data_IF_343257635577
#
_entry.id   IF_343257635577
#
_cell.length_a   1.000
_cell.length_b   1.000
_cell.length_c   1.000
_cell.angle_alpha   90.00
_cell.angle_beta   90.00
_cell.angle_gamma   90.00
#
_symmetry.space_group_name_H-M   'P 1'
#
loop_
_entity.id
_entity.type
_entity.pdbx_description
1 polymer ?
#
# COMPACT_ATOMS: atom_id res chain seq x y z
N UNK A 1 10.15 -21.55 -52.91
CA UNK A 1 10.32 -20.82 -52.00
C UNK A 1 8.94 -19.87 -51.18
N UNK A 2 8.75 -20.56 -49.85
CA UNK A 2 7.67 -20.48 -49.19
C UNK A 2 8.03 -20.46 -47.66
N UNK A 3 9.20 -19.65 -47.16
CA UNK A 3 9.64 -19.62 -46.18
C UNK A 3 8.41 -17.87 -45.63
N UNK A 4 7.41 -18.01 -45.75
CA UNK A 4 7.03 -17.24 -44.34
C UNK A 4 7.26 -18.09 -42.99
N UNK A 5 8.45 -17.04 -42.71
CA UNK A 5 8.86 -17.40 -41.29
C UNK A 5 7.04 -17.86 -40.22
N UNK A 6 6.86 -18.68 -39.68
CA UNK A 6 5.66 -18.84 -39.05
C UNK A 6 6.00 -18.33 -37.76
N UNK A 7 5.56 -17.29 -37.64
CA UNK A 7 5.81 -16.07 -35.95
C UNK A 7 5.09 -16.88 -35.12
N UNK A 8 6.60 -17.66 -34.72
CA UNK A 8 6.34 -18.88 -33.05
C UNK A 8 5.96 -17.82 -32.34
N UNK A 9 5.22 -17.71 -31.26
CA UNK A 9 4.35 -17.47 -29.81
C UNK A 9 5.72 -17.72 -29.13
N UNK A 10 6.31 -16.53 -28.47
CA UNK A 10 7.52 -16.38 -27.46
C UNK A 10 7.25 -16.27 -26.12
N UNK A 11 5.80 -15.38 -26.16
CA UNK A 11 5.53 -15.43 -24.67
C UNK A 11 4.26 -15.57 -24.52
N UNK A 12 3.93 -16.31 -23.17
CA UNK A 12 2.12 -16.86 -22.94
C UNK A 12 2.23 -16.02 -21.83
N UNK A 13 1.03 -15.35 -21.65
CA UNK A 13 0.61 -14.68 -20.20
C UNK A 13 -0.85 -15.51 -19.75
N UNK A 14 -0.62 -16.04 -18.67
CA UNK A 14 -1.37 -16.86 -18.05
C UNK A 14 -2.07 -15.95 -16.41
N UNK A 15 -3.22 -16.29 -16.06
CA UNK A 15 -3.45 -15.66 -14.90
C UNK A 15 -3.60 -17.10 -13.82
N UNK A 16 -3.12 -17.06 -12.44
CA UNK A 16 -2.91 -17.91 -11.98
C UNK A 16 -4.61 -19.26 -11.85
N UNK A 17 -5.90 -18.58 -12.19
CA UNK A 17 -7.04 -19.24 -11.96
C UNK A 17 -7.25 -19.77 -13.13
N UNK A 18 -6.97 -19.13 -14.41
CA UNK A 18 -7.07 -19.75 -15.79
C UNK A 18 -6.20 -20.85 -16.16
N UNK A 19 -5.16 -21.02 -15.43
CA UNK A 19 -3.82 -21.95 -15.31
C UNK A 19 -4.43 -23.41 -14.96
N UNK A 20 -4.95 -23.16 -13.30
CA UNK A 20 -5.45 -24.01 -12.05
C UNK A 20 -6.62 -24.50 -12.79
N UNK A 21 -7.60 -23.79 -13.66
CA UNK A 21 -8.76 -24.38 -14.44
C UNK A 21 -9.19 -24.89 -15.58
N UNK A 22 -7.71 -24.86 -16.64
CA UNK A 22 -7.65 -25.50 -17.58
C UNK A 22 -6.73 -26.36 -17.73
N UNK A 23 -7.64 -27.99 -17.94
CA UNK A 23 -6.38 -28.79 -18.45
C UNK A 23 -6.29 -29.10 -19.77
N UNK A 24 -6.89 -28.17 -20.76
CA UNK A 24 -6.37 -27.23 -22.31
C UNK A 24 -4.86 -27.30 -21.88
N UNK A 25 -4.74 -26.11 -21.48
CA UNK A 25 -3.82 -24.91 -20.91
C UNK A 25 -2.70 -25.93 -20.54
N UNK A 26 -2.39 -27.18 -19.83
CA UNK A 26 -1.77 -27.79 -18.83
C UNK A 26 -1.37 -29.13 -19.83
N UNK A 27 -2.20 -28.86 -20.91
CA UNK A 27 -1.88 -30.01 -21.68
C UNK A 27 -1.11 -29.47 -23.22
N UNK A 28 -1.35 -28.61 -23.12
CA UNK A 28 -0.72 -27.76 -24.07
C UNK A 28 0.98 -27.36 -23.85
N UNK A 29 1.09 -27.10 -22.55
CA UNK A 29 2.30 -26.85 -21.63
C UNK A 29 3.06 -28.28 -21.57
N UNK A 30 2.42 -29.51 -21.35
CA UNK A 30 3.06 -30.94 -21.40
C UNK A 30 3.41 -31.06 -22.90
N UNK A 31 2.86 -30.98 -23.80
CA UNK A 31 3.43 -31.49 -25.45
C UNK A 31 4.45 -30.01 -25.25
N UNK A 32 4.55 -28.54 -25.19
CA UNK A 32 5.68 -27.73 -25.08
C UNK A 32 6.54 -28.69 -24.76
N UNK A 33 6.90 -29.04 -23.48
CA UNK A 33 7.54 -29.21 -22.30
C UNK A 33 8.56 -30.99 -23.11
N UNK A 34 7.32 -31.74 -23.46
CA UNK A 34 7.86 -32.93 -24.62
C UNK A 34 8.46 -32.90 -25.88
N UNK A 35 8.17 -31.49 -26.00
CA UNK A 35 8.90 -31.12 -27.36
C UNK A 35 10.10 -30.12 -27.06
N UNK A 36 10.57 -29.80 -25.77
CA UNK A 36 11.92 -29.15 -25.36
C UNK A 36 11.80 -27.49 -25.94
N UNK A 37 10.36 -27.24 -26.06
CA UNK A 37 9.86 -25.57 -26.59
C UNK A 37 9.04 -25.02 -25.41
N UNK A 38 9.18 -25.42 -24.12
CA UNK A 38 9.04 -24.99 -22.77
C UNK A 38 10.18 -23.81 -22.43
N UNK A 39 10.73 -23.00 -22.63
CA UNK A 39 11.83 -22.58 -22.06
C UNK A 39 11.87 -21.87 -20.55
N UNK A 40 10.70 -21.30 -20.02
CA UNK A 40 11.10 -20.86 -18.39
C UNK A 40 9.02 -20.63 -17.91
N UNK A 41 9.28 -20.71 -17.36
CA UNK A 41 8.36 -20.40 -16.04
C UNK A 41 8.69 -18.44 -15.46
N UNK A 42 7.70 -17.48 -15.56
CA UNK A 42 7.99 -16.31 -14.80
C UNK A 42 6.63 -16.28 -14.16
N UNK A 43 6.87 -16.04 -12.74
CA UNK A 43 6.05 -15.52 -11.83
C UNK A 43 6.21 -14.16 -11.66
N UNK A 44 5.07 -13.18 -12.20
CA UNK A 44 5.30 -11.64 -11.75
C UNK A 44 4.29 -11.81 -10.32
N UNK A 45 4.55 -10.70 -9.81
CA UNK A 45 3.93 -10.37 -8.22
C UNK A 45 3.65 -11.52 -7.55
N UNK A 46 4.78 -12.03 -7.35
CA UNK A 46 5.07 -13.20 -6.10
C UNK A 46 4.67 -13.43 -4.92
N UNK A 47 4.58 -12.28 -4.31
CA UNK A 47 3.92 -11.77 -2.93
C UNK A 47 2.76 -12.64 -2.70
N UNK A 48 1.74 -12.35 -3.86
CA UNK A 48 0.24 -12.49 -3.81
C UNK A 48 0.16 -14.34 -2.80
N UNK A 49 1.49 -14.87 -3.51
CA UNK A 49 1.45 -16.48 -3.06
C UNK A 49 1.40 -17.09 -1.23
N UNK A 50 1.24 -15.79 -0.41
CA UNK A 50 2.28 -15.42 0.69
C UNK A 50 0.91 -14.28 1.34
N UNK A 51 0.00 -15.21 2.52
CA UNK A 51 -0.75 -14.57 3.61
C UNK A 51 -0.39 -13.20 4.36
N UNK A 52 0.99 -13.44 4.51
CA UNK A 52 1.30 -11.86 4.87
C UNK A 52 2.21 -11.01 4.31
N UNK A 53 1.44 -11.04 2.86
CA UNK A 53 1.50 -10.49 1.80
C UNK A 53 0.38 -9.36 1.78
N UNK A 54 0.27 -8.57 0.98
CA UNK A 54 -0.68 -7.46 1.24
C UNK A 54 -1.90 -8.03 0.18
N UNK A 55 -1.27 -8.26 -0.86
CA UNK A 55 -2.80 -8.81 -1.88
C UNK A 55 -2.68 -10.30 -1.80
N UNK A 56 -2.71 -11.63 -1.22
CA UNK A 56 -2.78 -12.85 -1.03
C UNK A 56 -4.01 -13.26 -2.31
N UNK A 57 -3.59 -14.25 -2.60
CA UNK A 57 -4.30 -14.53 -3.96
C UNK A 57 -4.03 -16.22 -4.22
N UNK A 58 -4.89 -16.73 -3.45
CA UNK A 58 -4.86 -18.76 -3.13
C UNK A 58 -4.67 -19.55 -4.06
N UNK A 59 -4.44 -19.28 -5.57
CA UNK A 59 -4.39 -19.90 -6.74
C UNK A 59 -3.00 -19.68 -6.43
N UNK A 60 -2.54 -18.52 -6.53
CA UNK A 60 -0.58 -18.64 -6.46
C UNK A 60 0.14 -20.28 -5.92
N UNK A 61 -0.95 -20.44 -4.80
CA UNK A 61 -0.22 -21.44 -4.13
C UNK A 61 -0.06 -22.82 -4.79
N UNK A 62 -1.11 -23.21 -6.03
CA UNK A 62 -0.93 -23.85 -7.14
C UNK A 62 -0.18 -24.38 -8.20
N UNK A 63 0.99 -22.62 -8.28
CA UNK A 63 1.74 -23.01 -8.63
C UNK A 63 3.26 -23.35 -8.87
N UNK A 64 3.06 -24.05 -7.38
CA UNK A 64 4.34 -25.00 -7.19
C UNK A 64 4.24 -26.03 -7.84
N UNK A 65 3.22 -26.64 -8.36
CA UNK A 65 2.68 -27.95 -8.69
C UNK A 65 3.28 -27.65 -10.50
N UNK A 66 4.00 -26.08 -11.27
CA UNK A 66 4.72 -26.24 -12.40
C UNK A 66 5.64 -26.99 -12.41
N UNK A 67 6.40 -26.54 -10.83
CA UNK A 67 7.86 -27.30 -10.78
C UNK A 67 8.27 -28.48 -10.64
N UNK A 68 6.92 -29.03 -10.05
CA UNK A 68 6.42 -30.43 -10.05
C UNK A 68 6.72 -31.32 -11.51
N UNK A 69 5.53 -30.73 -11.99
CA UNK A 69 5.04 -31.41 -13.46
C UNK A 69 6.45 -31.15 -14.39
N UNK A 70 6.64 -29.61 -14.21
CA UNK A 70 8.04 -29.55 -15.13
C UNK A 70 9.52 -29.23 -14.36
N UNK A 71 10.08 -30.69 -14.04
CA UNK A 71 11.35 -30.05 -13.14
C UNK A 71 12.27 -29.61 -14.18
N UNK A 72 12.70 -29.36 -15.45
CA UNK A 72 13.77 -29.12 -16.33
C UNK A 72 13.46 -27.91 -16.38
N UNK A 73 12.50 -27.40 -16.19
CA UNK A 73 12.24 -25.82 -16.78
C UNK A 73 12.29 -24.81 -15.95
N UNK A 74 13.19 -23.66 -16.07
CA UNK A 74 13.31 -22.76 -14.82
C UNK A 74 12.52 -21.85 -15.16
N UNK A 75 12.53 -21.29 -13.76
CA UNK A 75 11.70 -20.95 -12.75
C UNK A 75 12.14 -19.59 -12.66
N UNK A 76 11.68 -18.25 -12.36
CA UNK A 76 11.74 -16.66 -11.82
C UNK A 76 10.54 -16.76 -11.27
N UNK A 77 10.91 -15.76 -10.15
CA UNK A 77 9.63 -15.27 -8.97
C UNK A 77 9.85 -13.83 -9.08
N UNK A 78 9.13 -12.77 -9.63
CA UNK A 78 9.24 -11.36 -9.44
C UNK A 78 8.07 -10.82 -8.86
N UNK A 79 8.95 -9.43 -7.76
CA UNK A 79 8.25 -8.92 -6.94
C UNK A 79 8.76 -7.52 -6.64
N UNK A 80 8.21 -6.72 -6.79
CA UNK A 80 8.64 -5.55 -5.91
C UNK A 80 8.39 -5.18 -4.21
N UNK A 81 7.44 -6.00 -3.52
CA UNK A 81 6.76 -5.41 -2.14
C UNK A 81 7.23 -6.84 -1.13
N UNK A 82 8.11 -7.48 -1.53
CA UNK A 82 8.61 -8.48 -0.58
C UNK A 82 9.23 -8.46 0.96
N UNK A 83 8.63 -7.94 2.04
CA UNK A 83 9.17 -8.29 3.23
C UNK A 83 10.02 -9.40 3.37
N UNK A 84 11.34 -9.50 4.49
CA UNK A 84 12.07 -10.95 4.60
C UNK A 84 11.20 -11.94 5.13
N UNK A 85 9.67 -11.69 5.70
CA UNK A 85 9.07 -13.01 6.45
C UNK A 85 8.52 -13.36 4.58
N UNK A 86 8.23 -12.58 3.84
CA UNK A 86 7.05 -12.92 2.47
C UNK A 86 8.00 -13.22 1.59
N UNK A 87 9.58 -12.77 1.76
CA UNK A 87 10.43 -13.50 0.74
C UNK A 87 10.75 -15.30 1.03
N UNK A 88 10.47 -15.82 2.59
CA UNK A 88 10.85 -17.13 2.82
C UNK A 88 9.45 -17.63 2.61
N UNK A 89 8.50 -16.86 2.88
CA UNK A 89 7.14 -17.94 2.53
C UNK A 89 7.23 -18.22 0.67
N UNK A 90 7.60 -17.02 0.14
CA UNK A 90 7.52 -17.07 -1.45
C UNK A 90 8.26 -18.13 -1.70
N UNK A 91 9.53 -18.77 -1.16
CA UNK A 91 10.59 -19.67 -1.54
C UNK A 91 9.56 -20.71 -1.14
N UNK A 92 9.41 -21.43 -0.05
CA UNK A 92 8.39 -21.96 0.75
C UNK A 92 7.19 -22.59 -0.34
N UNK A 93 6.58 -21.87 -0.65
CA UNK A 93 5.64 -21.74 -1.17
C UNK A 93 5.40 -22.26 -2.65
N UNK A 94 6.59 -22.05 -3.52
CA UNK A 94 6.66 -22.01 -5.05
C UNK A 94 7.93 -22.98 -4.99
N UNK A 95 8.13 -23.80 -3.61
CA UNK A 95 9.14 -24.87 -3.42
C UNK A 95 10.63 -24.44 -3.91
N UNK A 96 10.90 -23.38 -4.12
CA UNK A 96 11.99 -22.26 -4.59
C UNK A 96 13.45 -23.11 -3.41
N UNK A 97 14.05 -24.03 -3.66
CA UNK A 97 14.81 -24.66 -2.88
C UNK A 97 16.03 -23.90 -2.32
N UNK A 98 16.75 -23.78 -3.57
CA UNK A 98 18.16 -23.29 -4.25
C UNK A 98 18.08 -21.81 -4.94
N UNK A 99 17.56 -21.17 -4.65
CA UNK A 99 17.57 -20.10 -5.70
C UNK A 99 18.56 -19.05 -6.03
N UNK A 100 19.14 -18.29 -7.08
CA UNK A 100 19.51 -17.30 -6.92
C UNK A 100 18.59 -16.07 -6.82
N UNK A 101 19.31 -15.51 -5.97
CA UNK A 101 18.72 -14.05 -5.02
C UNK A 101 19.28 -12.61 -5.86
N UNK A 102 18.67 -11.96 -6.45
CA UNK A 102 18.99 -10.42 -6.83
C UNK A 102 17.97 -9.49 -6.45
N UNK A 103 18.51 -8.93 -5.14
CA UNK A 103 18.13 -7.77 -4.51
C UNK A 103 18.33 -6.31 -4.67
N UNK A 104 17.62 -5.48 -5.24
CA UNK A 104 17.84 -4.14 -5.29
C UNK A 104 17.28 -3.37 -4.38
N UNK A 105 17.48 -2.45 -4.01
CA UNK A 105 17.25 -1.09 -2.95
C UNK A 105 15.74 -0.68 -3.09
N UNK A 106 15.05 -0.88 -1.95
CA UNK A 106 13.43 0.02 -2.19
C UNK A 106 13.82 1.38 -2.09
N UNK A 107 14.93 2.08 -1.93
CA UNK A 107 14.88 3.60 -1.91
C UNK A 107 14.85 4.29 -3.48
N UNK A 108 13.83 5.12 -3.02
CA UNK A 108 13.61 5.97 -4.17
C UNK A 108 14.30 7.50 -4.08
N UNK A 109 15.30 7.66 -4.22
CA UNK A 109 16.16 8.64 -3.78
C UNK A 109 14.96 10.59 -4.58
N UNK A 110 14.86 10.06 -5.56
CA UNK A 110 14.02 11.08 -6.01
C UNK A 110 12.74 11.67 -5.12
N UNK A 111 11.85 10.66 -4.88
CA UNK A 111 10.86 10.60 -4.03
C UNK A 111 10.58 11.74 -2.97
N UNK A 112 10.19 12.38 -2.46
CA UNK A 112 9.67 13.07 -1.32
C UNK A 112 8.75 12.94 -0.66
N UNK A 113 8.82 12.41 0.65
CA UNK A 113 7.60 12.01 1.62
C UNK A 113 7.30 12.84 2.18
N UNK A 114 5.37 13.29 2.54
CA UNK A 114 5.20 13.87 3.71
C UNK A 114 4.09 13.70 4.06
N UNK A 115 3.47 13.94 5.33
CA UNK A 115 2.25 13.22 6.04
C UNK A 115 1.88 14.82 6.62
N UNK A 116 0.54 14.71 6.06
CA UNK A 116 -0.26 16.25 6.10
C UNK A 116 -1.46 15.63 7.27
N UNK A 117 -1.88 16.70 8.09
CA UNK A 117 -2.84 16.97 8.63
C UNK A 117 -4.52 16.67 8.31
N UNK A 118 -5.01 16.08 8.34
CA UNK A 118 -6.43 16.11 7.01
C UNK A 118 -7.77 16.48 8.26
N UNK A 119 -7.34 17.56 7.92
CA UNK A 119 -8.31 18.54 8.99
C UNK A 119 -10.05 19.33 7.90
N UNK A 120 -11.11 18.61 8.41
CA UNK A 120 -12.26 18.99 8.39
C UNK A 120 -13.01 18.99 7.24
N UNK A 121 -14.11 20.02 6.56
CA UNK A 121 -14.77 19.39 5.38
C UNK A 121 -13.70 20.30 3.80
N UNK A 122 -12.58 20.97 4.06
CA UNK A 122 -12.38 21.55 3.34
C UNK A 122 -11.05 21.21 2.71
N UNK A 123 -10.54 19.86 2.56
CA UNK A 123 -9.15 19.56 1.70
C UNK A 123 -9.25 19.18 0.66
N UNK A 124 -10.44 18.75 -0.12
CA UNK A 124 -10.08 19.26 -1.59
C UNK A 124 -9.74 20.47 -1.95
N UNK A 125 -9.90 21.73 -1.38
CA UNK A 125 -9.42 22.90 -1.28
C UNK A 125 -7.96 23.31 -1.00
N UNK A 126 -7.11 22.46 -0.06
CA UNK A 126 -6.11 22.32 0.65
C UNK A 126 -5.70 21.47 -0.42
N UNK A 127 -5.69 20.37 -1.05
CA UNK A 127 -5.31 20.15 -2.04
C UNK A 127 -4.86 20.65 -3.30
N UNK A 128 -6.09 21.41 -3.70
CA UNK A 128 -6.04 22.35 -5.07
C UNK A 128 -5.13 23.37 -4.51
N UNK A 129 -5.14 23.95 -3.74
CA UNK A 129 -4.38 25.04 -2.91
C UNK A 129 -2.62 24.59 -3.15
N UNK A 130 -2.25 23.35 -2.40
CA UNK A 130 -1.11 22.77 -2.51
C UNK A 130 -0.65 22.19 -4.18
N UNK A 131 -1.25 22.11 -4.84
CA UNK A 131 -1.23 21.92 -6.42
C UNK A 131 -1.19 23.08 -7.45
N UNK A 132 -1.60 24.08 -6.74
CA UNK A 132 -1.92 25.16 -7.35
C UNK A 132 -0.29 25.94 -7.25
N UNK A 133 0.23 25.61 -5.70
CA UNK A 133 1.66 26.33 -4.89
C UNK A 133 3.03 25.90 -5.46
N UNK A 134 2.51 24.39 -5.98
CA UNK A 134 3.98 23.44 -6.48
C UNK A 134 3.72 23.31 -7.69
N UNK A 135 3.04 23.72 -8.84
CA UNK A 135 2.86 23.37 -9.93
C UNK A 135 1.90 24.79 -10.72
N UNK A 136 2.27 25.96 -10.37
CA UNK A 136 1.88 27.18 -10.98
C UNK A 136 1.13 27.45 -12.15
N UNK A 137 1.98 26.07 -13.38
CA UNK A 137 1.55 26.46 -14.66
C UNK A 137 -0.03 25.64 -14.81
N UNK A 138 -0.27 24.92 -13.89
CA UNK A 138 -1.89 24.19 -13.76
C UNK A 138 -2.78 25.66 -12.96
N UNK A 139 -2.21 26.40 -12.87
CA UNK A 139 -3.64 27.53 -12.17
C UNK A 139 -4.16 28.41 -13.35
N UNK A 140 -3.35 28.51 -14.07
CA UNK A 140 -4.24 29.45 -15.25
C UNK A 140 -5.55 29.01 -16.20
N UNK A 141 -5.40 27.82 -16.21
CA UNK A 141 -6.47 27.01 -17.05
C UNK A 141 -7.68 25.81 -16.22
N UNK A 142 -7.27 26.43 -14.84
CA UNK A 142 -7.93 25.18 -14.22
C UNK A 142 -7.37 23.65 -14.05
N UNK A 143 -7.60 23.40 -12.98
CA UNK A 143 -6.95 21.94 -12.86
C UNK A 143 -7.91 20.66 -13.50
N UNK A 144 -7.46 20.39 -15.15
CA UNK A 144 -8.42 19.20 -15.59
C UNK A 144 -8.28 18.22 -14.76
N UNK A 145 -8.90 17.38 -13.84
CA UNK A 145 -8.99 16.26 -13.38
C UNK A 145 -10.36 15.41 -13.69
N UNK A 146 -10.49 14.06 -13.40
CA UNK A 146 -10.93 12.86 -13.97
C UNK A 146 -11.29 11.77 -12.70
N UNK A 147 -11.98 10.89 -12.71
CA UNK A 147 -12.47 10.11 -11.61
C UNK A 147 -11.67 8.89 -12.45
N UNK A 148 -11.47 7.73 -11.62
CA UNK A 148 -11.40 6.38 -12.04
C UNK A 148 -11.23 5.86 -11.04
N UNK A 149 -12.64 4.95 -10.99
CA UNK A 149 -12.92 3.84 -9.80
C UNK A 149 -13.17 2.62 -10.40
N UNK A 150 -13.62 1.17 -10.17
CA UNK A 150 -14.08 -0.01 -10.49
C UNK A 150 -15.58 0.42 -10.81
N UNK A 151 -16.32 1.10 -10.64
CA UNK A 151 -17.69 1.13 -10.91
C UNK A 151 -18.09 1.92 -12.74
N UNK A 152 -16.79 2.25 -12.78
CA UNK A 152 -16.80 3.35 -14.42
C UNK A 152 -17.02 1.84 -15.66
N UNK A 153 -17.40 1.94 -16.65
CA UNK A 153 -17.13 1.11 -18.01
C UNK A 153 -15.98 1.10 -18.17
N UNK A 154 -15.18 -0.25 -18.72
CA UNK A 154 -14.11 -0.21 -19.68
C UNK A 154 -13.57 0.57 -20.37
N UNK A 155 -14.69 1.08 -21.00
CA UNK A 155 -14.61 1.99 -22.30
C UNK A 155 -14.11 3.66 -21.43
N UNK A 156 -15.28 3.97 -20.41
CA UNK A 156 -14.86 4.83 -19.21
C UNK A 156 -13.22 4.76 -19.13
N UNK A 157 -12.94 3.70 -18.13
CA UNK A 157 -11.61 3.15 -17.54
C UNK A 157 -10.38 3.57 -18.91
N UNK A 158 -10.76 3.38 -20.01
CA UNK A 158 -9.81 3.48 -21.18
C UNK A 158 -9.45 4.73 -21.42
N UNK A 159 -10.55 5.37 -21.74
CA UNK A 159 -10.44 7.05 -22.32
C UNK A 159 -9.89 7.89 -20.79
N UNK A 160 -10.40 7.63 -19.90
CA UNK A 160 -9.80 8.61 -19.03
C UNK A 160 -8.33 7.95 -18.77
N UNK A 161 -7.95 7.14 -19.00
CA UNK A 161 -6.40 6.29 -18.61
C UNK A 161 -5.76 7.32 -20.32
N UNK A 162 -6.18 7.06 -21.23
CA UNK A 162 -5.66 7.28 -22.27
C UNK A 162 -5.86 9.05 -22.45
N UNK A 163 -6.16 9.78 -22.03
CA UNK A 163 -6.02 11.17 -22.37
C UNK A 163 -5.47 11.69 -20.94
N UNK A 164 -5.49 11.09 -19.89
CA UNK A 164 -4.24 11.45 -18.94
C UNK A 164 -2.88 11.16 -19.13
N UNK A 165 -2.41 9.93 -20.18
CA UNK A 165 -1.33 9.84 -20.61
C UNK A 165 -0.92 10.80 -21.24
N UNK A 166 -1.87 10.91 -22.42
CA UNK A 166 -1.55 12.08 -23.25
C UNK A 166 -1.69 13.25 -23.06
N UNK A 167 -1.72 13.93 -21.83
CA UNK A 167 -1.69 15.11 -21.02
C UNK A 167 -3.03 15.81 -21.51
N UNK A 168 -3.92 15.56 -21.99
CA UNK A 168 -5.00 16.39 -21.73
C UNK A 168 -6.11 16.44 -20.60
N UNK A 169 -5.84 15.49 -19.59
CA UNK A 169 -6.01 15.18 -18.17
C UNK A 169 -4.49 15.48 -17.37
N UNK A 170 -4.87 16.92 -16.53
CA UNK A 170 -3.53 16.53 -15.46
C UNK A 170 -3.37 15.95 -14.16
N UNK A 171 -4.60 15.79 -13.63
CA UNK A 171 -5.22 14.79 -12.50
C UNK A 171 -5.88 13.56 -12.79
N UNK A 172 -5.69 12.26 -11.93
CA UNK A 172 -6.83 11.61 -11.88
C UNK A 172 -6.75 10.91 -10.39
N UNK A 173 -8.21 11.36 -9.61
CA UNK A 173 -8.69 11.19 -8.73
C UNK A 173 -9.14 10.10 -9.19
N UNK A 174 -8.14 8.41 -8.28
CA UNK A 174 -8.65 7.36 -8.46
C UNK A 174 -8.73 6.32 -6.57
N UNK A 175 -9.66 5.38 -6.92
CA UNK A 175 -9.16 4.36 -5.90
C UNK A 175 -7.76 3.79 -6.51
N UNK A 176 -8.01 2.80 -5.49
CA UNK A 176 -7.11 0.89 -5.89
C UNK A 176 -6.83 0.49 -7.03
N UNK A 177 -8.35 0.59 -7.68
CA UNK A 177 -8.49 0.09 -8.82
C UNK A 177 -7.36 0.97 -10.22
N UNK A 178 -7.32 2.21 -10.04
CA UNK A 178 -6.23 2.40 -10.57
C UNK A 178 -4.77 2.52 -10.74
N UNK A 179 -4.01 1.62 -11.10
CA UNK A 179 -2.43 0.90 -10.73
C UNK A 179 -2.01 -0.06 -11.67
N UNK A 180 -3.31 -1.46 -11.89
CA UNK A 180 -2.16 -2.25 -12.79
C UNK A 180 -1.98 -1.87 -14.38
N UNK A 181 -0.88 -1.95 -14.61
CA UNK A 181 -0.63 -1.79 -16.02
C UNK A 181 -0.67 0.02 -16.54
N UNK A 182 -0.09 0.66 -15.02
CA UNK A 182 -0.19 1.96 -15.28
C UNK A 182 1.64 1.94 -15.28
N UNK A 183 2.06 2.97 -16.42
CA UNK A 183 3.25 2.91 -16.54
C UNK A 183 3.65 4.69 -17.37
N UNK A 184 3.12 5.50 -16.83
CA UNK A 184 3.61 7.29 -16.98
C UNK A 184 4.75 6.91 -16.31
N UNK A 185 5.91 7.89 -17.00
CA UNK A 185 7.71 8.06 -16.55
C UNK A 185 7.29 8.83 -15.81
N UNK A 186 6.30 9.98 -16.22
CA UNK A 186 6.66 12.06 -15.62
C UNK A 186 5.47 12.40 -14.67
N UNK A 187 5.00 11.51 -13.71
CA UNK A 187 4.67 11.83 -12.77
C UNK A 187 5.15 12.51 -11.30
N UNK A 188 4.52 13.69 -11.59
CA UNK A 188 5.28 14.82 -10.85
C UNK A 188 4.55 14.76 -9.16
N UNK A 189 3.40 14.15 -8.87
CA UNK A 189 3.38 13.51 -7.53
C UNK A 189 1.57 13.08 -7.08
N UNK A 190 1.87 12.29 -6.13
CA UNK A 190 0.77 11.48 -5.93
C UNK A 190 0.52 11.85 -4.35
N UNK A 191 -1.22 12.02 -4.13
CA UNK A 191 -1.42 12.33 -2.70
C UNK A 191 -2.59 11.73 -2.56
N UNK A 192 -2.36 11.16 -1.37
CA UNK A 192 -2.69 9.85 -1.08
C UNK A 192 -4.17 10.75 0.11
N UNK A 193 -5.27 10.82 -0.70
CA UNK A 193 -6.60 11.71 0.22
C UNK A 193 -6.68 10.95 1.46
N UNK A 194 -6.46 9.51 1.85
CA UNK A 194 -7.26 8.93 2.49
C UNK A 194 -5.73 7.56 3.09
N UNK A 195 -5.56 7.66 4.41
CA UNK A 195 -4.63 6.39 4.84
C UNK A 195 -4.69 5.08 3.73
N UNK A 196 -3.79 4.43 3.72
CA UNK A 196 -3.69 3.24 2.73
C UNK A 196 -4.15 2.42 3.82
N UNK A 197 -4.17 0.71 3.76
CA UNK A 197 -4.59 -0.24 4.21
C UNK A 197 -3.54 -0.48 4.86
N UNK A 198 -2.03 -0.41 3.93
CA UNK A 198 -0.49 -0.72 4.49
C UNK A 198 0.04 0.19 4.20
N UNK A 199 1.82 -0.30 4.85
CA UNK A 199 3.39 -0.11 4.08
C UNK A 199 3.42 -0.46 2.58
N UNK A 200 3.15 -1.00 2.46
CA UNK A 200 3.24 -2.21 1.04
C UNK A 200 2.54 -1.33 0.03
N UNK A 201 0.85 -0.77 0.43
CA UNK A 201 -0.04 -0.30 -0.82
C UNK A 201 0.81 0.93 -0.81
N UNK A 202 0.94 1.53 0.30
CA UNK A 202 1.42 2.84 0.22
C UNK A 202 2.83 3.03 -0.43
N UNK A 203 3.68 1.89 -0.53
CA UNK A 203 4.96 2.15 -1.06
C UNK A 203 4.85 1.70 -2.45
N UNK A 204 3.72 0.83 -2.94
CA UNK A 204 3.45 0.82 -4.99
C UNK A 204 2.66 1.79 -5.10
N UNK A 205 2.13 2.63 -4.68
CA UNK A 205 0.50 3.30 -4.83
C UNK A 205 1.71 4.87 -5.23
N UNK A 206 2.55 5.34 -3.98
CA UNK A 206 3.30 6.39 -4.03
C UNK A 206 4.57 6.23 -5.36
N UNK A 207 5.18 5.48 -5.17
CA UNK A 207 6.35 4.60 -6.26
C UNK A 207 6.23 4.87 -7.65
N UNK A 208 4.47 5.16 -7.92
CA UNK A 208 4.16 5.59 -9.52
C UNK A 208 4.45 7.15 -9.63
N UNK A 209 4.77 7.80 -9.01
CA UNK A 209 5.61 8.82 -8.87
C UNK A 209 7.01 9.17 -9.38
N UNK A 210 7.60 9.58 -10.77
CA UNK A 210 8.89 9.91 -10.83
C UNK A 210 9.74 8.61 -11.21
N UNK A 211 8.84 7.96 -12.31
CA UNK A 211 9.59 6.85 -12.53
C UNK A 211 10.84 7.54 -14.02
N UNK A 212 10.61 8.52 -14.21
CA UNK A 212 11.76 9.12 -15.01
C UNK A 212 12.93 9.41 -14.44
N UNK A 213 13.06 9.32 -12.64
CA UNK A 213 14.11 9.55 -12.04
C UNK A 213 14.01 11.26 -11.56
N UNK A 214 13.20 11.99 -12.16
CA UNK A 214 12.99 13.18 -11.52
C UNK A 214 12.22 13.50 -10.63
N UNK A 215 12.32 14.78 -9.71
CA UNK A 215 12.18 14.94 -8.14
C UNK A 215 10.41 14.39 -8.82
N UNK A 216 9.62 13.98 -7.68
CA UNK A 216 8.40 14.04 -7.64
C UNK A 216 7.74 13.93 -5.93
N UNK A 217 6.55 14.52 -5.55
CA UNK A 217 5.99 14.75 -4.40
C UNK A 217 5.02 13.59 -4.14
N UNK A 218 5.37 13.33 -2.50
CA UNK A 218 4.40 11.73 -2.09
C UNK A 218 3.61 12.00 -1.30
N UNK A 219 2.74 12.94 -1.28
CA UNK A 219 2.03 13.72 -0.24
C UNK A 219 0.87 12.69 0.95
N UNK A 220 0.47 12.28 2.08
CA UNK A 220 -0.09 11.64 2.55
C UNK A 220 -1.04 12.33 3.46
N UNK A 221 -2.22 12.70 3.02
CA UNK A 221 -3.39 13.22 4.33
C UNK A 221 -4.00 12.00 5.31
N UNK A 222 -3.30 12.84 6.61
CA UNK A 222 -3.87 11.70 7.38
C UNK A 222 -5.16 12.50 8.57
N UNK A 223 -6.00 11.40 9.05
CA UNK A 223 -6.76 11.37 9.96
C UNK A 223 -7.17 10.09 10.86
N UNK A 224 -7.26 10.09 12.13
CA UNK A 224 -6.97 8.96 12.77
C UNK A 224 -8.79 7.88 12.52
N UNK A 225 -8.97 9.32 11.85
CA UNK A 225 -11.04 8.84 11.72
C UNK A 225 -10.87 8.02 10.32
N UNK A 226 -9.85 8.11 9.19
CA UNK A 226 -9.54 7.34 7.97
C UNK A 226 -9.54 5.65 8.84
N UNK A 227 -8.40 5.63 9.52
CA UNK A 227 -8.25 4.36 10.36
C UNK A 227 -9.77 3.55 10.56
N UNK A 228 -10.50 4.16 11.82
CA UNK A 228 -11.93 3.05 11.66
C UNK A 228 -12.68 3.14 10.63
N UNK A 229 -12.40 3.56 9.82
CA UNK A 229 -13.07 3.33 8.13
C UNK A 229 -12.65 2.27 7.67
N UNK A 230 -11.46 2.06 7.75
CA UNK A 230 -10.48 1.20 6.87
C UNK A 230 -11.34 -0.22 8.18
N UNK A 231 -10.80 0.03 9.24
CA UNK A 231 -10.56 -1.19 10.06
C UNK A 231 -11.91 -1.64 10.07
N UNK A 232 -13.21 -1.12 9.95
CA UNK A 232 -14.36 -1.61 9.64
C UNK A 232 -14.83 -2.64 8.74
N UNK A 233 -13.91 -2.17 7.57
CA UNK A 233 -13.99 -2.64 5.95
C UNK A 233 -13.47 -3.96 6.51
N UNK A 234 -12.32 -3.82 7.20
CA UNK A 234 -11.41 -5.41 7.41
C UNK A 234 -12.41 -6.11 8.01
N UNK A 235 -13.14 -5.54 9.01
CA UNK A 235 -13.94 -6.80 10.33
C UNK A 235 -14.89 -7.34 9.61
N UNK A 236 -15.51 -6.41 8.31
CA UNK A 236 -16.68 -7.20 7.76
C UNK A 236 -16.30 -8.07 6.72
N UNK A 237 -14.98 -7.92 5.73
CA UNK A 237 -14.56 -8.77 4.92
C UNK A 237 -15.01 -10.32 5.21
N UNK A 238 -15.01 -11.51 4.08
CA UNK A 238 -15.60 -12.14 4.53
C UNK A 238 -14.23 -13.17 4.86
N UNK A 239 -13.08 -13.03 4.59
CA UNK A 239 -12.07 -13.77 5.11
C UNK A 239 -11.72 -14.23 6.63
N UNK A 240 -10.99 -15.43 6.45
CA UNK A 240 -10.37 -15.90 7.44
C UNK A 240 -10.03 -15.22 8.79
N UNK A 241 -10.09 -15.72 9.97
CA UNK A 241 -9.69 -14.89 11.14
C UNK A 241 -7.71 -14.69 10.93
N UNK A 242 -6.79 -15.24 10.75
CA UNK A 242 -5.57 -14.99 10.69
C UNK A 242 -5.45 -14.11 9.54
N UNK A 243 -6.03 -13.73 8.25
CA UNK A 243 -6.26 -12.66 6.81
C UNK A 243 -6.53 -11.52 8.17
N UNK A 244 -7.44 -11.62 8.73
CA UNK A 244 -7.85 -10.49 8.75
C UNK A 244 -7.05 -9.50 10.15
N UNK A 245 -6.48 -10.04 11.22
CA UNK A 245 -5.59 -10.17 11.83
C UNK A 245 -4.28 -9.44 11.27
N UNK A 246 -3.97 -10.30 10.25
CA UNK A 246 -2.47 -9.24 9.62
C UNK A 246 -3.21 -8.23 8.83
N UNK A 247 -4.16 -8.00 8.49
CA UNK A 247 -4.58 -6.97 7.84
C UNK A 247 -5.00 -5.89 8.68
N UNK A 248 -5.52 -6.20 9.90
CA UNK A 248 -5.22 -5.33 11.03
C UNK A 248 -3.67 -5.06 11.05
N UNK A 249 -3.06 -5.75 11.40
CA UNK A 249 -1.44 -5.33 11.82
C UNK A 249 -0.94 -4.47 10.73
N UNK A 250 -1.34 -4.99 9.57
CA UNK A 250 -1.11 -3.40 8.39
C UNK A 250 -1.63 -2.60 8.48
N UNK A 251 -2.69 -2.14 8.83
CA UNK A 251 -3.21 -1.10 9.12
C UNK A 251 -2.60 -0.59 10.35
N UNK A 252 -2.35 -0.58 11.37
CA UNK A 252 -1.46 -0.44 12.96
C UNK A 252 -0.05 0.05 12.52
N UNK A 253 0.46 -0.83 11.25
CA UNK A 253 1.40 -0.02 10.88
C UNK A 253 1.62 0.66 9.77
N UNK A 254 0.88 1.41 9.26
CA UNK A 254 0.01 2.58 8.39
C UNK A 254 0.02 3.48 9.58
N UNK A 255 -0.67 3.32 10.34
CA UNK A 255 -0.65 4.20 11.62
C UNK A 255 0.45 4.89 12.27
N UNK A 256 1.18 3.99 12.62
CA UNK A 256 2.39 4.43 13.72
C UNK A 256 2.95 5.02 12.50
N UNK A 257 3.16 4.87 11.14
CA UNK A 257 3.84 5.34 10.07
C UNK A 257 3.37 7.02 10.07
N UNK A 258 2.07 6.89 10.19
CA UNK A 258 1.54 8.48 9.85
C UNK A 258 1.69 9.34 11.58
N UNK A 259 1.73 8.81 12.50
CA UNK A 259 1.52 9.13 13.74
C UNK A 259 3.17 9.24 14.28
N UNK A 260 4.51 8.95 13.31
CA UNK A 260 5.59 9.03 13.73
C UNK A 260 6.10 10.53 12.99
N UNK A 261 6.38 11.58 13.60
CA UNK A 261 6.99 13.13 13.47
C UNK A 261 8.57 13.14 13.53
N UNK A 262 9.07 12.36 14.24
CA UNK A 262 10.65 11.89 14.71
C UNK A 262 11.25 11.11 13.44
N UNK A 263 11.01 10.24 12.66
CA UNK A 263 12.20 9.05 11.89
C UNK A 263 11.84 9.34 10.65
N UNK A 264 12.70 9.42 9.97
CA UNK A 264 13.14 9.83 8.87
C UNK A 264 12.04 8.88 8.30
N UNK A 265 10.76 9.32 6.70
CA UNK A 265 10.22 8.75 6.58
C UNK A 265 10.79 7.40 5.56
N UNK A 266 11.85 7.47 4.73
CA UNK A 266 12.27 6.34 4.13
C UNK A 266 12.98 4.88 5.09
N UNK A 267 13.64 5.96 6.05
CA UNK A 267 14.26 4.79 7.27
C UNK A 267 12.88 4.44 7.74
N UNK A 268 11.42 4.28 7.77
CA UNK A 268 10.49 3.97 8.47
C UNK A 268 10.32 2.70 6.84
N UNK A 269 9.91 3.25 5.80
CA UNK A 269 9.65 2.29 4.74
C UNK A 269 10.64 1.28 4.38
N UNK A 270 12.02 1.55 4.08
CA UNK A 270 13.30 0.88 4.28
C UNK A 270 13.18 -0.48 5.22
N UNK A 271 13.29 0.13 6.74
CA UNK A 271 13.40 -1.45 7.37
C UNK A 271 11.97 -1.85 7.61
N UNK A 272 10.96 -1.27 6.95
CA UNK A 272 9.91 -2.06 6.72
C UNK A 272 9.93 -3.46 5.90
N UNK A 273 10.52 -3.23 5.02
CA UNK A 273 11.16 -3.89 3.67
C UNK A 273 12.39 -4.78 4.39
N UNK A 274 12.97 -4.85 5.06
CA UNK A 274 14.31 -5.15 5.86
C UNK A 274 15.73 -4.52 5.39
N UNK A 275 15.20 -3.28 4.72
CA UNK A 275 16.82 -2.52 4.26
C UNK A 275 17.16 -1.18 5.43
N UNK A 276 18.26 -1.51 6.33
CA UNK A 276 18.56 -0.53 6.81
C UNK A 276 18.70 0.84 6.36
N UNK A 277 18.42 1.96 6.59
CA UNK A 277 18.72 3.44 5.83
C UNK A 277 19.03 4.44 6.81
N UNK A 278 19.90 4.96 6.80
CA UNK A 278 21.03 5.88 7.29
C UNK A 278 19.47 7.16 7.33
N UNK A 279 19.49 8.12 8.37
CA UNK A 279 18.57 9.67 7.78
C UNK A 279 19.40 10.52 7.00
N UNK A 280 20.57 10.55 7.57
CA UNK A 280 21.71 11.43 6.98
C UNK A 280 21.41 11.40 5.29
N UNK A 281 21.71 10.07 4.85
CA UNK A 281 21.41 10.01 2.98
C UNK A 281 20.03 10.36 2.77
N UNK A 282 19.11 10.74 3.40
CA UNK A 282 17.72 11.39 3.41
C UNK A 282 18.25 13.13 2.89
N UNK A 283 18.82 13.28 3.81
CA UNK A 283 19.24 14.93 4.02
C UNK A 283 20.19 15.01 2.73
N UNK A 284 21.11 14.57 2.13
CA UNK A 284 22.15 14.77 1.21
C UNK A 284 21.64 15.23 -0.04
N UNK A 285 20.01 14.30 -0.50
CA UNK A 285 19.31 14.98 -1.43
C UNK A 285 18.27 16.17 -1.05
N UNK A 286 18.67 17.12 -0.70
CA UNK A 286 18.24 18.40 -0.33
C UNK A 286 16.88 18.64 -0.87
N UNK A 287 16.67 18.38 -2.28
CA UNK A 287 15.48 18.17 -3.34
C UNK A 287 14.40 17.62 -2.47
N UNK A 288 14.64 16.21 -1.96
CA UNK A 288 13.84 15.61 -1.29
C UNK A 288 13.99 15.06 -0.45
N UNK A 289 13.96 15.66 0.54
CA UNK A 289 14.53 15.62 1.96
C UNK A 289 13.30 15.57 2.62
N UNK A 290 12.73 14.10 3.23
CA UNK A 290 11.44 14.02 3.75
C UNK A 290 11.19 15.07 5.30
N UNK A 291 9.99 15.35 5.30
CA UNK A 291 9.10 16.04 6.02
C UNK A 291 9.70 15.88 7.63
N UNK A 292 9.96 14.73 8.09
CA UNK A 292 10.51 14.52 9.34
C UNK A 292 11.66 14.68 9.59
N UNK A 293 12.46 15.05 8.55
CA UNK A 293 13.96 15.07 8.40
C UNK A 293 14.28 16.75 8.12
N UNK A 294 13.04 17.41 8.06
CA UNK A 294 13.27 18.69 7.45
C UNK A 294 12.75 19.68 8.96
N UNK A 295 11.68 18.86 9.70
CA UNK A 295 11.69 18.95 10.90
C UNK A 295 12.32 18.69 12.00
N UNK A 296 13.31 19.56 12.00
CA UNK A 296 14.16 19.56 12.86
C UNK A 296 14.06 20.11 14.33
N UNK A 297 12.49 19.40 15.02
CA UNK A 297 12.21 19.51 16.21
C UNK A 297 12.99 18.95 17.31
N UNK A 298 13.93 19.45 18.59
CA UNK A 298 13.76 18.56 19.45
C UNK A 298 13.17 18.05 20.49
N UNK A 299 13.16 16.57 20.45
CA UNK A 299 12.08 15.74 20.91
C UNK A 299 12.70 15.45 22.09
N UNK A 300 12.46 15.22 23.49
CA UNK A 300 12.68 14.97 24.75
C UNK A 300 11.69 12.98 24.67
N UNK A 301 12.05 12.43 25.43
CA UNK A 301 11.46 11.05 25.35
C UNK A 301 10.96 11.54 26.73
N UNK A 302 9.48 11.32 27.10
CA UNK A 302 8.65 11.42 28.27
C UNK A 302 7.88 9.98 28.71
N UNK A 303 8.22 10.05 29.96
CA UNK A 303 7.76 8.63 30.68
C UNK A 303 6.44 8.88 31.12
N UNK A 304 5.40 8.21 30.22
CA UNK A 304 4.08 8.46 29.89
C UNK A 304 2.95 7.06 31.14
N UNK A 305 3.97 5.93 31.65
CA UNK A 305 3.91 5.27 32.22
C UNK A 305 2.31 5.56 33.02
N UNK A 306 2.50 6.57 33.97
CA UNK A 306 2.06 6.59 35.13
C UNK A 306 0.30 6.94 34.25
N UNK A 307 0.64 8.20 33.69
CA UNK A 307 -0.51 8.54 32.56
C UNK A 307 -1.74 7.19 32.27
N UNK A 308 -0.92 6.32 31.13
CA UNK A 308 -1.04 5.02 30.89
C UNK A 308 -1.93 4.18 31.69
N UNK A 309 -1.59 4.05 33.28
CA UNK A 309 -2.03 3.42 34.60
C UNK A 309 -3.12 3.89 34.83
N UNK A 310 -3.18 5.46 35.05
CA UNK A 310 -4.33 6.11 35.22
C UNK A 310 -5.89 5.74 34.14
N UNK A 311 -5.50 5.92 32.88
CA UNK A 311 -6.28 5.39 31.65
C UNK A 311 -6.57 3.97 31.50
N UNK A 312 -6.33 3.24 32.10
CA UNK A 312 -6.47 1.60 32.48
C UNK A 312 -7.53 2.23 33.65
N UNK A 313 -7.35 2.33 34.43
CA UNK A 313 -7.70 2.60 35.68
C UNK A 313 -9.04 2.96 35.46
N UNK A 314 -9.47 4.44 34.76
CA UNK A 314 -10.66 4.83 34.54
C UNK A 314 -11.25 3.63 33.55
N UNK A 315 -10.69 3.02 32.58
CA UNK A 315 -11.27 2.06 31.89
C UNK A 315 -11.72 1.25 32.15
N UNK A 316 -11.14 0.73 33.59
CA UNK A 316 -11.60 -0.53 34.26
C UNK A 316 -12.52 -0.07 35.32
N UNK A 317 -12.45 0.83 35.93
CA UNK A 317 -13.77 1.81 36.69
C UNK A 317 -15.17 1.57 35.78
N UNK A 318 -15.16 2.62 34.78
CA UNK A 318 -16.45 2.68 33.86
C UNK A 318 -16.63 1.63 33.41
N UNK A 319 -16.13 0.06 33.10
CA UNK A 319 -16.61 -1.09 32.33
C UNK A 319 -17.38 -2.13 33.58
N UNK A 320 -16.44 -1.83 35.22
CA UNK A 320 -17.14 -2.76 36.31
C UNK A 320 -17.77 -1.67 36.70
N UNK A 321 -18.53 -1.01 37.04
CA UNK A 321 -19.66 0.04 37.77
C UNK A 321 -20.50 -0.03 36.48
N UNK A 322 -20.55 -0.55 35.54
CA UNK A 322 -21.74 -0.38 34.70
C UNK A 322 -22.70 -1.59 33.95
N UNK A 323 -23.51 -1.94 34.83
CA UNK A 323 -24.63 -2.59 34.48
C UNK A 323 -25.29 -2.19 33.11
N UNK A 324 -25.53 -0.72 33.29
CA UNK A 324 -25.99 -0.01 32.23
C UNK A 324 -25.97 -0.05 30.80
N UNK A 325 -26.51 -0.22 29.75
CA UNK A 325 -26.54 0.50 28.32
C UNK A 325 -25.22 1.87 27.68
N UNK A 326 -24.80 2.33 28.83
CA UNK A 326 -23.49 3.51 28.73
C UNK A 326 -21.98 2.66 28.55
N UNK A 327 -21.94 1.61 29.52
CA UNK A 327 -20.62 0.76 29.45
C UNK A 327 -20.36 0.03 28.16
N UNK A 328 -21.07 -0.39 27.53
CA UNK A 328 -21.49 -0.84 26.44
C UNK A 328 -21.02 0.44 25.05
N UNK A 329 -21.70 1.56 24.91
CA UNK A 329 -21.35 2.74 24.19
C UNK A 329 -20.12 3.96 24.08
N UNK A 330 -19.71 3.51 25.07
CA UNK A 330 -18.29 4.69 25.50
C UNK A 330 -17.34 4.56 24.43
N UNK A 331 -16.65 5.72 24.20
CA UNK A 331 -15.96 6.28 22.56
C UNK A 331 -14.84 6.69 23.47
N UNK A 332 -13.47 6.54 22.62
CA UNK A 332 -12.51 7.00 22.76
C UNK A 332 -13.07 8.45 22.97
N UNK A 333 -13.32 9.20 22.00
CA UNK A 333 -13.69 10.84 22.20
C UNK A 333 -14.37 11.34 23.83
N UNK A 334 -15.44 9.78 24.82
CA UNK A 334 -15.35 10.36 25.36
C UNK A 334 -14.31 10.41 26.68
N UNK A 335 -13.30 9.44 26.17
CA UNK A 335 -12.43 9.05 27.24
C UNK A 335 -11.12 10.18 26.77
N UNK A 336 -11.39 11.20 26.15
CA UNK A 336 -10.56 11.97 25.85
C UNK A 336 -10.97 13.40 26.60
N UNK A 337 -12.43 13.11 26.09
CA UNK A 337 -13.28 14.47 27.52
C UNK A 337 -13.40 14.10 28.40
N UNK A 338 -13.17 12.95 29.16
CA UNK A 338 -13.20 12.84 30.62
C UNK A 338 -11.46 13.17 31.37
N UNK A 339 -10.28 12.74 30.46
CA UNK A 339 -9.42 12.83 30.78
C UNK A 339 -9.11 13.99 30.60
N UNK A 340 -9.23 15.54 29.86
CA UNK A 340 -9.50 17.12 29.49
C UNK A 340 -10.03 17.52 30.93
N UNK A 341 -11.01 16.83 31.36
CA UNK A 341 -11.76 17.13 32.30
C UNK A 341 -13.02 18.30 32.29
N UNK A 342 -13.18 17.64 31.05
CA UNK A 342 -14.53 18.37 30.11
C UNK A 342 -15.98 18.13 31.06
N UNK A 343 -16.35 19.11 30.66
CA UNK A 343 -18.05 19.07 31.35
C UNK A 343 -19.54 18.64 30.70
N UNK A 344 -19.08 17.81 29.85
CA UNK A 344 -20.10 17.18 28.69
C UNK A 344 -20.93 16.55 29.56
N UNK A 345 -22.85 17.05 29.22
CA UNK A 345 -23.47 16.75 30.49
C UNK A 345 -23.82 15.11 30.20
N UNK A 346 -22.95 14.15 28.88
CA UNK A 346 -23.25 12.85 29.00
C UNK A 346 -22.40 11.89 29.36
N UNK A 347 -21.59 12.83 30.32
CA UNK A 347 -20.43 12.39 30.99
C UNK A 347 -20.71 12.81 32.64
N UNK A 348 -20.99 13.94 33.17
CA UNK A 348 -21.36 14.45 34.24
C UNK A 348 -22.98 13.47 35.21
N UNK A 349 -23.78 13.03 33.82
CA UNK A 349 -24.98 12.29 34.17
C UNK A 349 -24.77 10.91 34.35
N UNK A 350 -23.72 10.83 34.08
CA UNK A 350 -23.06 8.88 34.58
C UNK A 350 -22.11 8.84 36.20
N UNK A 351 -21.75 9.93 36.27
CA UNK A 351 -21.20 9.83 37.44
C UNK A 351 -19.46 9.72 37.71
N UNK A 352 -18.89 10.23 36.63
CA UNK A 352 -17.67 9.98 35.97
C UNK A 352 -17.25 11.78 35.89
#
# INVERSE_FOLDING_TARGET
DQDLIKEALKLLYVTPEKLSASNKILDALTSLYERDKLARFVIDEAHCVSQWGHDFRPDYKKLSLLRKRFPNVKTIALTATATPRVRVDILNQLGMLTPKWFLSSFNRPNLRYAVLPKKGKSITKEIVTLIKAKFPHLSSAGIKAASYHAGLTDAQRGRVQGDWIADKIKVVCATIAFGMGIDKPDVRFVIHYSLPKSIEGYYQESGRAGRDGEKADCVLYYSYGDMHRIRKMIEFDRENHSAKQTHMDNLWRMVSYCENHTDCRRSQQLNYFGENFDRKLCMEFRGTTCDNCIQQSQYTMIDVTAVCKEIVQCVQHICRTGGSRWSQNFTLLHMVDIFKGSEIKKIKEHGN
#
